data_IF_853586303759
#
_entry.id   IF_853586303759
#
_cell.length_a   1.000
_cell.length_b   1.000
_cell.length_c   1.000
_cell.angle_alpha   90.00
_cell.angle_beta   90.00
_cell.angle_gamma   90.00
#
_symmetry.space_group_name_H-M   'P 1'
#
loop_
_entity.id
_entity.type
_entity.pdbx_description
1 polymer ?
#
# COMPACT_ATOMS: atom_id res chain seq x y z
N UNK A 1 -8.95 4.43 5.37
CA UNK A 1 -8.04 3.16 5.18
C UNK A 1 -6.91 4.09 5.63
N UNK A 2 -6.93 3.71 7.37
CA UNK A 2 -5.66 4.68 7.89
C UNK A 2 -4.23 4.20 7.13
N UNK A 3 -3.98 2.95 6.91
CA UNK A 3 -2.63 2.80 6.20
C UNK A 3 -2.28 3.25 4.64
N UNK A 4 -3.39 4.03 4.32
CA UNK A 4 -3.70 4.53 2.75
C UNK A 4 -3.14 5.98 2.87
N UNK A 5 -4.25 6.57 4.11
CA UNK A 5 -3.89 8.07 4.14
C UNK A 5 -2.65 8.46 5.41
N UNK A 6 -2.33 7.45 5.74
CA UNK A 6 -1.01 8.00 6.80
C UNK A 6 0.37 7.01 6.71
N UNK A 7 0.21 6.42 5.25
CA UNK A 7 1.36 5.86 5.25
C UNK A 7 2.97 6.02 5.20
N UNK A 8 3.82 5.33 5.35
CA UNK A 8 4.87 6.13 5.63
C UNK A 8 5.98 5.42 4.35
N UNK A 9 5.66 4.68 3.70
CA UNK A 9 6.13 4.48 2.24
C UNK A 9 5.16 4.77 0.73
N UNK A 10 5.54 5.28 0.32
CA UNK A 10 4.12 5.34 -1.38
C UNK A 10 5.33 4.96 -2.39
N UNK A 11 5.55 4.20 -3.18
CA UNK A 11 5.62 3.57 -4.45
C UNK A 11 4.62 3.04 -5.38
N UNK A 12 5.22 3.67 -6.52
CA UNK A 12 4.77 2.98 -7.78
C UNK A 12 5.40 1.05 -7.62
N UNK A 13 4.24 0.80 -8.48
CA UNK A 13 4.74 -0.90 -8.65
C UNK A 13 4.05 -1.64 -9.94
N UNK A 14 4.40 -2.04 -10.79
CA UNK A 14 3.69 -3.22 -11.68
C UNK A 14 2.51 -3.06 -11.48
N UNK A 15 1.59 -3.08 -12.22
CA UNK A 15 -0.08 -3.61 -12.12
C UNK A 15 0.54 -5.33 -12.26
N UNK A 16 -0.31 -6.13 -11.40
CA UNK A 16 -0.84 -7.82 -11.67
C UNK A 16 -2.35 -7.81 -11.81
N UNK A 17 -1.98 -9.20 -12.54
CA UNK A 17 -3.59 -9.70 -12.90
C UNK A 17 -4.77 -8.63 -13.27
N UNK A 18 -4.15 -8.38 -14.39
CA UNK A 18 -5.33 -7.42 -15.29
C UNK A 18 -5.22 -6.01 -15.05
N UNK A 19 -4.65 -5.76 -13.65
CA UNK A 19 -4.81 -4.41 -13.16
C UNK A 19 -3.42 -3.68 -13.60
N UNK A 20 -4.14 -1.90 -14.15
CA UNK A 20 -2.91 -1.46 -14.59
C UNK A 20 -1.85 -1.02 -13.55
N UNK A 21 -0.89 -0.59 -13.59
CA UNK A 21 -0.07 0.25 -12.84
C UNK A 21 -0.60 0.83 -11.35
N UNK A 22 0.11 0.23 -10.48
CA UNK A 22 -0.36 0.64 -8.97
C UNK A 22 0.19 1.21 -8.22
N UNK A 23 0.00 1.59 -7.41
CA UNK A 23 0.50 2.16 -5.86
C UNK A 23 0.31 1.33 -4.50
N UNK A 24 1.53 0.62 -4.06
CA UNK A 24 1.26 0.15 -2.89
C UNK A 24 2.13 1.70 -1.51
N UNK A 25 1.15 0.69 -0.91
CA UNK A 25 0.96 2.31 0.75
C UNK A 25 1.58 1.19 1.56
N UNK A 26 2.20 1.22 2.64
CA UNK A 26 2.83 0.60 3.75
C UNK A 26 3.02 1.61 4.93
N UNK A 27 1.71 0.93 5.66
CA UNK A 27 1.08 2.32 6.61
C UNK A 27 1.00 1.53 7.91
N UNK A 28 0.65 1.74 9.21
CA UNK A 28 0.04 1.31 10.22
C UNK A 28 -1.46 0.86 10.15
N UNK A 29 -2.40 0.08 10.42
CA UNK A 29 -3.94 -0.22 10.17
C UNK A 29 -4.71 0.70 11.51
N UNK A 30 -3.89 1.23 12.19
CA UNK A 30 -4.18 2.20 13.43
C UNK A 30 -3.12 3.05 14.20
N UNK A 31 -3.05 4.37 14.06
CA UNK A 31 -2.05 5.06 15.01
C UNK A 31 -0.99 4.09 16.26
N UNK A 32 -2.09 3.09 16.76
CA UNK A 32 -1.75 2.41 17.75
C UNK A 32 -1.37 1.18 17.39
N UNK A 33 -1.38 0.34 16.47
CA UNK A 33 -1.05 -1.35 16.10
C UNK A 33 0.61 -0.87 15.69
N UNK A 34 1.14 -2.12 16.74
CA UNK A 34 2.42 -2.22 15.90
C UNK A 34 2.54 -3.35 14.90
N UNK A 35 1.78 -3.54 13.97
CA UNK A 35 1.79 -4.55 12.82
C UNK A 35 1.77 -3.40 11.55
N UNK A 36 2.23 -3.41 10.46
CA UNK A 36 2.15 -2.80 9.52
C UNK A 36 1.44 -3.28 8.20
N UNK A 37 0.88 -2.89 7.41
CA UNK A 37 -0.17 -3.32 6.10
C UNK A 37 0.70 -2.86 5.19
N UNK A 38 1.21 -3.91 4.11
CA UNK A 38 1.10 -3.62 2.60
C UNK A 38 -0.52 -3.63 2.20
N UNK A 39 -0.56 -2.24 1.21
CA UNK A 39 -1.76 -2.29 0.64
C UNK A 39 -1.75 -1.82 -0.56
N UNK A 40 -2.34 -2.58 -1.96
CA UNK A 40 -1.48 -1.96 -3.17
C UNK A 40 -3.06 -1.79 -3.85
N UNK A 41 -3.18 -0.80 -4.42
CA UNK A 41 -4.57 0.15 -5.00
C UNK A 41 -4.11 0.67 -6.39
N UNK A 42 -4.92 0.35 -7.34
CA UNK A 42 -5.38 1.47 -8.32
C UNK A 42 -5.69 2.79 -8.29
N UNK A 43 -5.59 3.70 -8.08
CA UNK A 43 -6.04 5.06 -8.17
C UNK A 43 -6.38 5.16 -9.56
N UNK A 44 -8.27 5.31 -9.34
CA UNK A 44 -8.65 5.94 -10.68
C UNK A 44 -9.58 7.23 -10.81
N UNK A 45 -8.70 8.06 -11.68
CA UNK A 45 -9.44 9.47 -11.40
C UNK A 45 -10.68 9.32 -12.24
N UNK A 46 -11.35 10.49 -11.62
CA UNK A 46 -11.10 11.52 -11.01
C UNK A 46 -11.52 11.02 -9.99
N UNK A 47 -12.38 9.94 -9.60
CA UNK A 47 -12.51 9.87 -7.91
C UNK A 47 -12.55 8.12 -7.97
N UNK A 48 -11.54 7.40 -6.99
CA UNK A 48 -11.94 5.78 -7.60
C UNK A 48 -10.12 5.53 -6.38
N UNK A 49 -10.81 4.10 -6.48
CA UNK A 49 -9.78 3.89 -5.49
C UNK A 49 -9.93 1.93 -5.35
N UNK A 50 -9.25 1.44 -6.41
CA UNK A 50 -9.51 0.11 -6.22
C UNK A 50 -8.77 -0.69 -5.51
N UNK A 51 -8.98 -1.30 -4.19
CA UNK A 51 -8.15 -2.11 -3.42
C UNK A 51 -8.30 -3.62 -3.73
N UNK A 52 -7.28 -4.11 -4.20
CA UNK A 52 -7.55 -5.55 -4.25
C UNK A 52 -5.98 -6.17 -3.91
N UNK A 53 -5.51 -5.90 -3.40
CA UNK A 53 -4.18 -6.44 -2.13
C UNK A 53 -4.44 -5.30 -1.00
N UNK A 54 -4.32 -6.30 0.44
CA UNK A 54 -4.22 -5.69 1.35
C UNK A 54 -4.06 -6.58 2.94
N UNK A 55 -3.05 -6.54 2.98
CA UNK A 55 -2.53 -7.45 4.58
C UNK A 55 -1.36 -7.04 5.29
N UNK A 56 -1.16 -7.65 5.71
CA UNK A 56 -0.05 -8.03 6.80
C UNK A 56 1.28 -7.54 6.08
N UNK A 57 1.92 -6.55 6.75
CA UNK A 57 3.64 -5.96 5.59
C UNK A 57 4.39 -7.70 5.49
N UNK A 58 4.76 -8.27 4.49
CA UNK A 58 5.39 -9.33 4.61
C UNK A 58 6.88 -8.73 3.76
N UNK A 59 8.05 -10.05 4.06
CA UNK A 59 9.69 -9.73 3.48
C UNK A 59 9.29 -8.90 1.80
N UNK A 60 8.74 -9.30 1.06
CA UNK A 60 8.58 -8.92 -0.20
C UNK A 60 8.51 -7.00 -0.26
N UNK A 61 8.16 -7.11 0.49
CA UNK A 61 8.03 -5.03 0.76
C UNK A 61 8.60 -4.39 1.87
N UNK A 62 9.06 -5.45 2.61
CA UNK A 62 9.60 -4.95 4.00
C UNK A 62 11.32 -3.78 3.81
N UNK A 63 11.90 -3.89 2.74
CA UNK A 63 12.92 -3.23 2.78
C UNK A 63 12.65 -1.47 2.33
N UNK A 64 11.12 -1.29 1.99
CA UNK A 64 10.72 0.09 1.46
C UNK A 64 10.87 0.64 2.95
N UNK A 65 10.56 0.60 4.26
CA UNK A 65 10.50 0.67 5.97
C UNK A 65 12.37 0.69 6.17
N UNK A 66 12.79 0.50 5.67
CA UNK A 66 14.76 0.86 5.91
C UNK A 66 15.34 1.93 5.00
N UNK A 67 14.71 1.74 3.32
CA UNK A 67 15.20 2.90 2.72
C UNK A 67 14.06 4.56 3.04
N UNK A 68 13.71 4.45 3.42
CA UNK A 68 12.64 5.79 3.72
C UNK A 68 12.82 6.32 4.75
#
# INVERSE_FOLDING_TARGET
>A
MHAIRASVVQVSVPGRDGHGDAMLFIGHPHPQADRWLEVIAEIRPPRGVLIFHAMELTDKFRHYLQEN
#
